data_IF_556941851998
#
_entry.id   IF_556941851998
#
_cell.length_a   1.000
_cell.length_b   1.000
_cell.length_c   1.000
_cell.angle_alpha   90.00
_cell.angle_beta   90.00
_cell.angle_gamma   90.00
#
_symmetry.space_group_name_H-M   'P 1'
#
loop_
_entity.id
_entity.type
_entity.pdbx_description
1 polymer ?
#
# COMPACT_ATOMS: atom_id res chain seq x y z
N UNK A 1 -24.51 30.56 14.96
CA UNK A 1 -25.09 29.85 14.91
C UNK A 1 -23.70 28.96 15.11
N UNK A 2 -24.13 28.45 16.97
CA UNK A 2 -22.67 27.02 17.04
C UNK A 2 -22.60 26.22 16.52
N UNK A 3 -21.56 25.09 16.33
CA UNK A 3 -21.55 24.31 16.26
C UNK A 3 -22.68 22.91 16.59
N UNK A 4 -22.82 22.91 17.62
CA UNK A 4 -24.24 22.37 18.50
C UNK A 4 -25.31 22.67 17.86
N UNK A 5 -25.85 24.02 17.52
CA UNK A 5 -27.01 24.07 16.74
C UNK A 5 -26.74 23.98 15.47
N UNK A 6 -25.39 23.86 14.69
CA UNK A 6 -25.43 23.32 13.49
C UNK A 6 -25.51 21.63 14.27
N UNK A 7 -25.36 20.74 14.69
CA UNK A 7 -25.61 19.54 14.75
C UNK A 7 -27.38 19.30 15.06
N UNK A 8 -27.87 19.85 15.70
CA UNK A 8 -29.02 19.92 16.08
C UNK A 8 -29.93 19.91 14.45
N UNK A 9 -30.01 21.15 13.82
CA UNK A 9 -30.07 20.73 12.56
C UNK A 9 -30.26 19.81 11.66
N UNK A 10 -31.47 18.99 10.87
CA UNK A 10 -31.49 18.86 9.11
C UNK A 10 -31.16 19.60 8.31
N UNK A 11 -30.00 19.45 7.62
CA UNK A 11 -30.04 20.84 6.73
C UNK A 11 -30.04 19.79 4.97
N UNK A 12 -30.15 19.02 5.32
CA UNK A 12 -31.14 18.21 3.95
C UNK A 12 -32.48 16.98 4.28
N UNK A 13 -32.87 16.64 3.57
CA UNK A 13 -34.00 15.32 3.43
C UNK A 13 -34.37 15.14 2.01
N UNK A 14 -33.90 13.52 2.05
CA UNK A 14 -33.83 12.54 1.12
C UNK A 14 -35.35 12.16 0.89
N UNK A 15 -36.54 12.38 1.96
CA UNK A 15 -37.74 12.30 2.21
C UNK A 15 -38.58 13.38 2.34
N UNK A 16 -39.25 14.11 2.05
CA UNK A 16 -39.88 15.39 2.38
C UNK A 16 -41.26 14.94 2.84
N UNK A 17 -41.47 13.75 2.93
CA UNK A 17 -42.67 13.05 3.73
C UNK A 17 -42.63 13.12 4.89
N UNK A 18 -41.39 12.99 5.78
CA UNK A 18 -40.50 12.66 6.76
C UNK A 18 -40.99 13.98 8.22
N UNK A 19 -41.10 15.33 7.25
CA UNK A 19 -40.54 16.65 7.79
C UNK A 19 -41.85 17.41 7.77
N UNK A 20 -42.97 16.83 7.35
CA UNK A 20 -44.47 17.11 7.91
C UNK A 20 -44.69 17.95 9.34
N UNK A 21 -45.05 19.10 9.70
CA UNK A 21 -46.40 19.85 8.59
C UNK A 21 -45.74 20.64 8.56
N UNK A 22 -45.50 21.72 6.72
CA UNK A 22 -45.32 22.95 6.23
C UNK A 22 -46.37 23.77 5.89
N UNK A 23 -46.27 25.01 6.05
CA UNK A 23 -47.58 25.82 5.61
C UNK A 23 -47.52 25.82 4.17
N UNK A 24 -48.64 25.97 3.47
CA UNK A 24 -48.95 25.49 2.14
C UNK A 24 -49.14 26.74 1.43
N UNK A 25 -49.43 28.13 2.52
CA UNK A 25 -49.05 29.24 1.70
C UNK A 25 -48.01 29.88 3.06
N UNK A 26 -47.34 30.59 2.27
CA UNK A 26 -46.21 31.41 2.58
C UNK A 26 -46.79 32.68 3.83
N UNK A 27 -46.00 32.20 5.12
CA UNK A 27 -46.65 33.27 6.41
C UNK A 27 -46.26 34.69 5.93
N UNK A 28 -47.34 35.25 6.62
CA UNK A 28 -47.08 36.80 6.35
C UNK A 28 -45.22 37.82 6.59
N UNK A 29 -44.28 37.32 7.19
CA UNK A 29 -43.12 37.55 7.40
C UNK A 29 -41.88 36.45 6.54
N UNK A 30 -42.56 35.47 5.30
CA UNK A 30 -41.53 34.90 4.65
C UNK A 30 -40.36 35.70 4.24
N UNK A 31 -40.25 37.02 4.08
CA UNK A 31 -39.07 37.92 3.45
C UNK A 31 -38.11 37.80 4.06
N UNK A 32 -38.43 37.59 4.83
CA UNK A 32 -36.73 37.33 6.18
C UNK A 32 -36.67 36.02 6.31
N UNK A 33 -37.86 34.90 5.79
CA UNK A 33 -37.44 33.46 5.66
C UNK A 33 -35.68 32.85 5.66
N UNK A 34 -35.25 32.03 6.24
CA UNK A 34 -33.92 31.74 6.16
C UNK A 34 -34.18 30.32 5.79
N UNK A 35 -33.42 29.36 4.99
CA UNK A 35 -32.88 28.03 4.13
C UNK A 35 -32.49 27.28 5.80
N UNK A 36 -33.45 26.54 5.77
CA UNK A 36 -33.03 25.28 7.10
C UNK A 36 -33.00 24.55 6.11
N UNK A 37 -33.48 23.90 4.91
CA UNK A 37 -32.99 22.68 4.61
C UNK A 37 -33.05 22.60 2.87
N UNK A 38 -32.16 21.90 2.12
CA UNK A 38 -32.07 21.51 0.67
C UNK A 38 -33.48 20.17 0.49
N UNK A 39 -34.19 20.52 -0.01
CA UNK A 39 -34.74 19.22 -0.79
C UNK A 39 -34.16 18.82 -2.52
N UNK A 40 -34.64 17.70 -3.19
CA UNK A 40 -33.87 17.45 -4.40
C UNK A 40 -34.67 15.66 -4.66
N UNK A 41 -36.31 15.68 -4.86
CA UNK A 41 -37.04 14.58 -5.11
C UNK A 41 -36.76 13.95 -6.78
N UNK A 42 -36.20 12.63 -6.71
CA UNK A 42 -35.95 12.11 -8.17
C UNK A 42 -37.07 11.91 -9.27
N UNK A 43 -36.71 12.20 -10.52
CA UNK A 43 -36.98 13.09 -11.83
C UNK A 43 -38.25 11.88 -12.08
N UNK A 44 -38.97 12.81 -13.40
CA UNK A 44 -40.26 12.39 -13.09
C UNK A 44 -40.90 10.70 -13.77
N UNK A 45 -40.48 9.78 -13.75
CA UNK A 45 -41.22 8.37 -13.88
C UNK A 45 -41.88 7.71 -12.86
N UNK A 46 -42.69 9.23 -11.54
CA UNK A 46 -43.26 8.81 -10.80
C UNK A 46 -43.12 10.25 -10.06
N UNK A 47 -44.38 10.96 -10.56
CA UNK A 47 -44.94 12.54 -10.34
C UNK A 47 -44.99 12.79 -8.62
N UNK A 48 -43.92 13.01 -7.88
CA UNK A 48 -44.09 13.78 -6.81
C UNK A 48 -43.44 15.11 -6.74
N UNK A 49 -44.04 15.90 -7.28
CA UNK A 49 -43.80 17.51 -7.44
C UNK A 49 -44.39 18.01 -6.35
N UNK A 50 -43.40 18.84 -5.36
CA UNK A 50 -44.19 19.72 -4.26
C UNK A 50 -44.65 20.84 -4.83
N UNK A 51 -45.75 21.50 -3.73
CA UNK A 51 -46.08 22.97 -4.14
C UNK A 51 -45.50 23.41 -3.42
N UNK A 52 -44.99 25.08 -3.84
CA UNK A 52 -44.61 25.61 -3.57
C UNK A 52 -45.72 27.01 -3.03
N UNK A 53 -45.06 27.28 -1.46
CA UNK A 53 -45.84 28.14 -0.73
C UNK A 53 -45.97 29.22 -1.32
N UNK A 54 -45.32 29.64 -2.10
CA UNK A 54 -44.26 31.47 -2.66
C UNK A 54 -45.65 31.85 -3.70
N UNK A 55 -45.91 33.17 -3.76
CA UNK A 55 -46.83 33.62 -5.26
C UNK A 55 -46.73 33.03 -6.22
N UNK A 56 -47.83 32.51 -6.66
CA UNK A 56 -47.62 31.69 -8.00
C UNK A 56 -47.73 30.46 -7.74
N UNK A 57 -47.61 29.78 -6.72
CA UNK A 57 -47.59 28.46 -6.54
C UNK A 57 -47.41 27.28 -7.83
N UNK A 58 -46.33 27.51 -7.70
CA UNK A 58 -45.97 26.35 -9.39
C UNK A 58 -45.34 25.22 -8.08
N UNK A 59 -45.15 24.08 -9.30
CA UNK A 59 -44.69 22.90 -8.71
C UNK A 59 -43.32 22.61 -9.16
N UNK A 60 -42.72 21.92 -7.56
CA UNK A 60 -41.29 21.93 -8.05
C UNK A 60 -40.83 20.65 -7.21
N UNK A 61 -40.00 19.80 -8.38
CA UNK A 61 -39.13 18.99 -8.08
C UNK A 61 -37.88 19.36 -6.97
N UNK A 62 -37.10 20.41 -7.09
CA UNK A 62 -35.85 20.26 -6.38
C UNK A 62 -36.27 21.59 -5.71
N UNK A 63 -36.09 21.94 -3.92
CA UNK A 63 -36.02 23.64 -3.67
C UNK A 63 -35.06 23.74 -2.15
N UNK A 64 -36.04 24.21 -1.54
CA UNK A 64 -35.57 24.86 -0.17
C UNK A 64 -36.98 24.60 0.81
N UNK A 65 -36.78 24.51 1.81
CA UNK A 65 -37.54 24.51 3.28
C UNK A 65 -37.07 25.68 3.62
N UNK A 66 -37.87 26.51 3.86
CA UNK A 66 -37.67 27.90 4.43
C UNK A 66 -38.36 27.69 5.84
N UNK A 67 -37.55 28.84 6.49
CA UNK A 67 -38.21 29.07 8.03
C UNK A 67 -38.23 30.32 8.13
N UNK A 68 -39.35 30.91 8.49
CA UNK A 68 -39.62 32.31 8.72
C UNK A 68 -39.30 32.65 9.89
N UNK A 69 -39.28 33.93 10.63
CA UNK A 69 -39.22 34.84 12.14
C UNK A 69 -39.93 34.01 13.10
N UNK A 70 -41.58 34.06 13.00
CA UNK A 70 -42.25 33.39 13.32
C UNK A 70 -42.20 31.88 13.52
N UNK A 71 -41.47 30.86 12.92
CA UNK A 71 -40.92 29.62 13.02
C UNK A 71 -41.82 28.80 12.15
N UNK A 72 -42.52 29.26 11.19
CA UNK A 72 -43.36 29.01 10.36
C UNK A 72 -42.37 28.05 9.52
N UNK A 73 -42.59 26.84 9.45
CA UNK A 73 -41.48 25.48 8.06
C UNK A 73 -42.62 25.90 6.54
N UNK A 74 -41.80 26.66 5.50
CA UNK A 74 -43.03 26.55 3.93
C UNK A 74 -41.63 26.15 3.07
N UNK A 75 -42.52 25.72 2.16
CA UNK A 75 -41.54 25.60 0.87
C UNK A 75 -40.89 26.60 -0.55
N UNK A 76 -40.24 26.58 -0.66
CA UNK A 76 -39.85 27.83 -1.55
C UNK A 76 -39.23 26.44 -2.89
N UNK A 77 -39.59 26.87 -3.98
CA UNK A 77 -38.60 25.92 -5.12
C UNK A 77 -37.77 26.77 -5.76
N UNK A 78 -37.30 26.20 -6.01
CA UNK A 78 -35.55 26.82 -6.11
C UNK A 78 -35.75 28.02 -7.10
N UNK A 79 -36.40 28.09 -8.76
CA UNK A 79 -37.12 29.43 -8.86
C UNK A 79 -37.53 30.09 -8.62
N UNK A 80 -39.00 29.93 -8.05
CA UNK A 80 -39.82 30.99 -6.95
C UNK A 80 -38.90 31.55 -5.89
N UNK A 81 -38.27 30.75 -5.40
CA UNK A 81 -37.14 31.76 -4.38
C UNK A 81 -36.45 32.15 -4.85
N UNK A 82 -35.18 32.53 -6.10
CA UNK A 82 -34.37 32.82 -6.78
C UNK A 82 -35.83 34.47 -7.41
N UNK A 83 -36.51 33.90 -8.33
CA UNK A 83 -37.67 35.07 -8.27
C UNK A 83 -37.74 36.32 -6.64
N UNK A 84 -38.37 35.68 -6.06
CA UNK A 84 -38.97 36.43 -4.89
C UNK A 84 -37.80 36.94 -4.01
N UNK A 85 -36.80 36.09 -3.64
CA UNK A 85 -36.07 36.59 -2.87
C UNK A 85 -34.76 37.33 -3.76
N UNK A 86 -34.45 37.76 -5.20
CA UNK A 86 -33.61 38.01 -5.62
C UNK A 86 -31.75 37.57 -5.32
N UNK A 87 -31.62 38.68 -5.01
CA UNK A 87 -29.59 39.02 -4.38
C UNK A 87 -29.85 38.26 -3.17
N UNK A 88 -30.50 38.61 -2.49
CA UNK A 88 -30.62 37.65 -0.68
C UNK A 88 -31.01 36.55 -0.92
N UNK A 89 -31.68 35.70 -2.06
CA UNK A 89 -31.46 34.28 -2.07
C UNK A 89 -30.19 34.00 -2.60
N UNK A 90 -29.10 34.44 -2.94
CA UNK A 90 -28.12 33.59 -3.06
C UNK A 90 -27.09 34.09 -1.90
N UNK A 91 -27.39 34.93 -1.05
CA UNK A 91 -26.67 35.25 -0.02
C UNK A 91 -27.03 33.44 0.72
N UNK A 92 -28.57 33.55 0.92
CA UNK A 92 -28.94 32.66 1.74
C UNK A 92 -28.62 31.39 1.94
N UNK A 93 -28.24 30.88 -0.29
CA UNK A 93 -28.13 29.55 -0.51
C UNK A 93 -26.31 29.33 0.30
N UNK A 94 -25.84 30.10 -0.03
CA UNK A 94 -24.02 30.34 0.32
C UNK A 94 -24.34 30.69 1.77
N UNK A 95 -24.79 31.05 2.44
CA UNK A 95 -25.20 30.50 4.23
C UNK A 95 -25.37 29.31 4.58
N UNK A 96 -26.46 28.95 4.03
CA UNK A 96 -27.00 27.49 3.98
C UNK A 96 -25.72 26.40 3.87
N UNK A 97 -24.74 26.22 2.72
CA UNK A 97 -24.24 25.63 1.83
C UNK A 97 -22.63 25.52 2.52
N UNK A 98 -22.60 26.52 2.97
CA UNK A 98 -21.38 27.10 4.64
C UNK A 98 -21.65 26.48 5.49
N UNK A 99 -22.86 26.72 6.03
CA UNK A 99 -23.56 25.98 7.02
C UNK A 99 -23.47 23.93 6.89
N UNK A 100 -23.92 23.72 5.90
CA UNK A 100 -24.14 22.58 5.26
C UNK A 100 -22.67 21.48 5.45
N UNK A 101 -21.59 22.43 5.03
CA UNK A 101 -20.18 21.98 4.76
C UNK A 101 -19.62 21.88 6.40
N UNK A 102 -20.06 23.10 6.93
CA UNK A 102 -19.28 23.02 8.61
C UNK A 102 -20.16 22.13 9.31
N UNK A 103 -21.13 21.47 9.14
CA UNK A 103 -21.93 20.31 10.09
C UNK A 103 -21.38 19.07 9.81
N UNK A 104 -20.70 18.83 8.24
CA UNK A 104 -19.88 17.50 7.86
C UNK A 104 -18.69 17.38 8.56
N UNK A 105 -18.33 18.39 8.40
CA UNK A 105 -16.77 18.61 8.72
C UNK A 105 -16.38 18.71 10.83
N UNK A 106 -17.60 18.98 11.19
CA UNK A 106 -18.14 19.34 12.58
C UNK A 106 -18.27 17.42 13.00
N UNK A 107 -19.37 16.74 12.20
CA UNK A 107 -19.50 15.61 12.33
C UNK A 107 -18.53 14.81 12.34
N UNK A 108 -17.75 14.55 11.21
CA UNK A 108 -16.03 13.72 11.11
C UNK A 108 -15.23 14.53 11.86
N UNK A 109 -15.07 15.57 12.29
CA UNK A 109 -14.16 16.03 13.68
C UNK A 109 -14.24 15.10 14.65
N UNK A 110 -15.78 15.46 15.56
CA UNK A 110 -16.21 14.40 16.06
C UNK A 110 -16.00 13.20 15.88
N UNK A 111 -16.25 12.02 15.11
CA UNK A 111 -16.15 11.45 14.82
C UNK A 111 -14.23 10.79 15.06
N UNK A 112 -13.61 11.26 14.61
CA UNK A 112 -11.97 11.16 14.71
C UNK A 112 -11.63 11.13 16.11
N UNK A 113 -12.22 12.10 16.47
CA UNK A 113 -12.09 12.42 17.92
C UNK A 113 -12.57 11.50 19.26
N UNK A 114 -12.93 10.67 18.64
CA UNK A 114 -13.45 9.27 19.35
C UNK A 114 -12.98 8.52 19.11
N UNK A 115 -12.91 7.93 17.77
CA UNK A 115 -12.09 6.97 17.22
C UNK A 115 -10.68 6.31 17.36
N UNK A 116 -10.20 7.74 17.11
CA UNK A 116 -8.52 8.05 17.24
C UNK A 116 -7.47 7.91 18.45
N UNK A 117 -8.07 7.67 19.67
CA UNK A 117 -7.75 6.96 20.56
C UNK A 117 -7.45 5.34 20.39
N UNK A 118 -8.36 4.73 19.94
CA UNK A 118 -8.36 2.97 20.28
C UNK A 118 -7.78 3.13 18.86
N UNK A 119 -7.56 3.76 17.91
CA UNK A 119 -6.66 3.14 16.67
C UNK A 119 -5.09 3.68 17.10
N UNK A 120 -4.97 4.86 17.60
CA UNK A 120 -3.92 4.75 18.07
C UNK A 120 -2.75 3.89 19.22
N UNK A 121 -3.69 3.21 19.80
CA UNK A 121 -3.33 2.28 21.46
C UNK A 121 -2.89 1.10 20.26
N UNK A 122 -3.69 0.41 19.22
CA UNK A 122 -3.67 -1.06 18.33
C UNK A 122 -2.29 -0.47 17.23
N UNK A 123 -1.80 0.53 16.87
CA UNK A 123 -0.87 0.64 15.76
C UNK A 123 0.51 1.04 16.83
N UNK A 124 0.51 1.83 18.26
CA UNK A 124 1.48 1.64 19.31
C UNK A 124 2.00 0.04 19.00
N UNK A 125 1.03 -0.48 19.33
CA UNK A 125 1.74 -2.33 19.56
C UNK A 125 2.05 -2.81 18.53
N UNK A 126 1.81 -2.71 17.26
CA UNK A 126 2.21 -2.96 15.76
C UNK A 126 3.86 -1.88 15.68
N UNK A 127 3.80 -0.75 16.24
CA UNK A 127 5.15 -0.10 15.89
C UNK A 127 6.02 -0.83 16.73
N UNK A 128 5.87 -0.61 18.19
CA UNK A 128 6.75 -1.34 19.40
C UNK A 128 7.12 -2.96 19.66
N UNK A 129 5.90 -3.54 18.86
CA UNK A 129 6.22 -4.98 18.90
C UNK A 129 6.55 -5.88 18.02
N UNK A 130 6.10 -5.49 16.48
CA UNK A 130 5.88 -5.99 15.37
C UNK A 130 6.87 -5.50 14.71
N UNK A 131 7.51 -4.06 14.33
CA UNK A 131 8.29 -3.71 13.32
C UNK A 131 9.78 -4.00 13.91
N UNK A 132 10.40 -3.79 15.35
CA UNK A 132 11.55 -4.17 15.37
C UNK A 132 11.83 -5.70 15.41
N UNK A 133 10.99 -6.70 15.19
CA UNK A 133 10.69 -8.15 15.23
C UNK A 133 11.54 -8.40 13.87
N UNK A 134 9.90 -7.38 12.93
CA UNK A 134 10.02 -7.23 11.69
C UNK A 134 11.52 -7.21 11.38
N UNK A 135 12.13 -6.31 11.54
CA UNK A 135 13.45 -5.89 10.85
C UNK A 135 14.17 -6.31 11.57
N UNK A 136 14.61 -6.77 12.87
CA UNK A 136 15.71 -7.77 13.56
C UNK A 136 15.07 -9.28 12.64
N UNK A 137 14.42 -9.78 12.51
CA UNK A 137 14.16 -10.86 11.19
C UNK A 137 15.37 -10.54 10.39
N UNK A 138 14.61 -9.54 9.27
CA UNK A 138 15.07 -8.97 8.06
C UNK A 138 16.90 -9.24 8.22
N UNK A 139 17.08 -8.30 9.18
CA UNK A 139 18.60 -8.11 9.34
C UNK A 139 19.41 -9.95 9.60
N UNK A 140 18.58 -10.44 10.60
CA UNK A 140 18.79 -12.19 10.88
C UNK A 140 19.33 -12.67 8.89
N UNK A 141 18.57 -12.52 8.43
CA UNK A 141 18.22 -13.06 7.28
C UNK A 141 19.40 -12.83 6.25
N UNK A 142 19.57 -11.45 6.17
CA UNK A 142 20.86 -10.84 5.39
C UNK A 142 21.97 -11.57 6.27
N UNK A 143 22.14 -11.70 7.59
CA UNK A 143 23.33 -11.97 7.88
C UNK A 143 23.63 -13.55 7.92
N UNK A 144 22.65 -13.94 7.97
CA UNK A 144 22.58 -15.38 8.20
C UNK A 144 22.67 -15.86 6.80
N UNK A 145 22.76 -15.72 5.56
CA UNK A 145 22.57 -15.83 3.95
C UNK A 145 23.34 -15.11 3.59
N UNK A 146 24.62 -14.96 3.45
CA UNK A 146 25.54 -13.72 2.79
C UNK A 146 25.27 -13.59 1.40
N UNK A 147 24.96 -12.75 1.32
CA UNK A 147 24.51 -12.29 -0.39
C UNK A 147 23.32 -12.21 -0.69
N UNK A 148 22.51 -12.98 -0.26
CA UNK A 148 21.23 -13.68 -0.33
C UNK A 148 20.29 -12.36 -1.23
N UNK A 149 20.57 -11.45 -0.89
CA UNK A 149 19.78 -9.73 -1.68
C UNK A 149 20.30 -10.00 -3.06
N UNK A 150 22.21 -10.01 -2.78
CA UNK A 150 22.28 -10.27 -4.55
C UNK A 150 21.76 -11.51 -5.75
N UNK A 151 21.65 -12.34 -5.15
CA UNK A 151 20.71 -13.75 -5.18
C UNK A 151 19.57 -13.62 -6.00
N UNK A 152 18.98 -13.04 -4.88
CA UNK A 152 17.42 -12.90 -5.27
C UNK A 152 17.07 -11.64 -7.00
N UNK A 153 17.06 -12.67 -7.71
CA UNK A 153 16.68 -11.81 -9.35
C UNK A 153 15.45 -10.95 -8.89
N UNK A 154 14.90 -10.16 -9.93
CA UNK A 154 14.11 -9.10 -9.40
C UNK A 154 12.56 -9.54 -9.87
N UNK A 155 12.63 -10.76 -10.30
CA UNK A 155 11.53 -11.82 -10.47
C UNK A 155 11.10 -13.17 -9.02
N UNK A 156 12.33 -12.75 -8.38
CA UNK A 156 12.09 -13.24 -6.80
C UNK A 156 12.69 -14.59 -7.31
N UNK A 157 13.32 -15.12 -8.24
CA UNK A 157 14.48 -16.37 -8.29
C UNK A 157 15.35 -16.50 -8.03
N UNK A 158 16.09 -17.10 -7.58
CA UNK A 158 17.08 -17.44 -6.64
C UNK A 158 18.39 -18.23 -7.42
N UNK A 159 19.42 -17.04 -7.73
CA UNK A 159 20.44 -17.08 -8.58
C UNK A 159 21.85 -18.32 -7.83
N UNK A 160 22.23 -18.66 -9.10
CA UNK A 160 23.82 -19.02 -8.07
C UNK A 160 24.81 -19.66 -9.03
N UNK A 161 25.77 -19.38 -8.93
CA UNK A 161 27.02 -19.68 -10.08
C UNK A 161 27.29 -21.08 -9.89
N UNK A 162 27.66 -21.61 -11.70
CA UNK A 162 28.24 -22.94 -12.14
C UNK A 162 29.44 -22.94 -12.61
N UNK A 163 30.08 -24.01 -12.51
CA UNK A 163 31.61 -23.58 -13.85
C UNK A 163 30.79 -25.13 -14.53
N UNK A 164 30.75 -24.35 -15.80
CA UNK A 164 30.40 -25.36 -17.08
C UNK A 164 31.66 -25.48 -18.19
N UNK A 165 31.78 -25.98 -18.92
CA UNK A 165 32.96 -26.14 -19.98
C UNK A 165 32.59 -25.73 -20.98
N UNK A 166 33.31 -24.81 -21.53
CA UNK A 166 32.77 -23.89 -22.61
C UNK A 166 33.94 -25.12 -23.52
N UNK A 167 32.85 -26.03 -24.12
CA UNK A 167 32.95 -26.79 -25.86
C UNK A 167 34.19 -26.18 -26.49
N UNK A 168 33.67 -24.83 -26.18
CA UNK A 168 34.22 -23.99 -27.73
C UNK A 168 35.82 -23.70 -27.19
N UNK A 169 35.99 -22.83 -26.60
CA UNK A 169 37.16 -22.66 -25.78
C UNK A 169 38.27 -23.92 -25.74
N UNK A 170 37.56 -24.95 -25.26
CA UNK A 170 38.22 -26.07 -25.20
C UNK A 170 38.41 -26.52 -26.25
N UNK A 171 37.76 -26.79 -27.22
CA UNK A 171 37.64 -27.19 -28.65
C UNK A 171 39.25 -26.45 -29.38
N UNK A 172 38.86 -25.20 -29.76
CA UNK A 172 40.16 -24.31 -29.91
C UNK A 172 41.50 -24.51 -29.26
N UNK A 173 41.28 -24.59 -27.81
CA UNK A 173 42.50 -25.09 -27.45
C UNK A 173 43.62 -26.74 -27.56
N UNK A 174 42.49 -27.86 -27.84
CA UNK A 174 42.44 -29.00 -28.27
C UNK A 174 43.09 -28.46 -30.34
N UNK A 175 42.33 -28.04 -30.59
CA UNK A 175 42.79 -27.93 -32.35
C UNK A 175 44.03 -26.75 -32.58
N UNK A 176 44.53 -25.98 -31.51
CA UNK A 176 46.27 -25.07 -31.29
C UNK A 176 46.76 -25.99 -31.26
N UNK A 177 46.93 -27.54 -30.47
CA UNK A 177 47.71 -28.04 -30.24
C UNK A 177 47.38 -29.59 -31.36
N UNK A 178 46.71 -29.47 -31.99
CA UNK A 178 46.23 -29.99 -33.22
C UNK A 178 47.44 -29.58 -34.80
N UNK A 179 47.29 -27.89 -34.59
CA UNK A 179 48.27 -27.11 -35.18
C UNK A 179 49.38 -27.56 -35.70
N UNK A 180 50.45 -27.80 -34.69
CA UNK A 180 51.44 -28.69 -34.31
C UNK A 180 51.93 -29.88 -35.33
N UNK A 181 50.50 -31.08 -35.31
CA UNK A 181 50.82 -31.93 -36.06
C UNK A 181 50.86 -31.62 -37.41
N UNK A 182 49.99 -30.66 -37.88
CA UNK A 182 49.92 -30.74 -39.03
C UNK A 182 51.22 -30.05 -39.41
N UNK A 183 52.20 -29.11 -38.85
CA UNK A 183 53.47 -28.68 -38.91
C UNK A 183 54.51 -29.91 -39.13
N UNK A 184 54.46 -30.35 -38.16
CA UNK A 184 55.04 -32.15 -38.40
C UNK A 184 54.86 -32.99 -39.07
N UNK A 185 53.95 -33.47 -39.69
CA UNK A 185 53.30 -33.91 -40.72
C UNK A 185 53.67 -33.24 -42.06
N UNK A 186 54.31 -32.15 -42.33
CA UNK A 186 54.20 -31.36 -43.34
C UNK A 186 55.98 -31.72 -43.56
N UNK A 187 56.73 -31.20 -42.35
CA UNK A 187 58.23 -31.40 -42.25
C UNK A 187 58.93 -32.96 -42.79
N UNK A 188 57.35 -33.69 -42.15
CA UNK A 188 58.09 -35.08 -42.46
C UNK A 188 57.77 -35.22 -43.99
N UNK A 189 56.59 -35.14 -44.75
CA UNK A 189 56.48 -35.31 -46.30
C UNK A 189 57.46 -34.23 -46.52
N UNK A 190 58.30 -33.66 -46.12
CA UNK A 190 59.14 -33.20 -47.06
C UNK A 190 60.59 -33.43 -47.13
N UNK A 191 60.75 -34.78 -45.64
CA UNK A 191 62.19 -35.45 -45.89
C UNK A 191 62.73 -34.42 -45.07
N UNK A 192 62.40 -33.41 -43.98
CA UNK A 192 63.27 -32.59 -43.19
C UNK A 192 63.12 -33.53 -41.93
N UNK A 193 62.60 -34.04 -41.02
CA UNK A 193 62.54 -34.94 -39.77
C UNK A 193 62.63 -36.41 -40.39
N UNK A 194 63.43 -37.59 -39.67
CA UNK A 194 63.67 -38.91 -40.05
C UNK A 194 62.64 -39.65 -39.22
N UNK A 195 62.02 -40.67 -39.87
CA UNK A 195 60.93 -41.64 -38.84
C UNK A 195 60.55 -41.66 -37.41
N UNK A 196 61.96 -42.00 -37.09
CA UNK A 196 61.63 -42.15 -35.42
C UNK A 196 61.50 -40.87 -34.90
N UNK A 197 61.61 -39.85 -35.38
CA UNK A 197 61.54 -38.56 -34.82
C UNK A 197 59.92 -37.82 -35.04
N UNK A 198 59.80 -38.57 -36.21
CA UNK A 198 58.18 -38.09 -36.30
C UNK A 198 57.91 -38.70 -35.24
N UNK A 199 57.15 -40.15 -35.31
CA UNK A 199 56.68 -41.37 -34.53
C UNK A 199 56.68 -40.52 -33.14
N UNK A 200 57.75 -40.67 -32.14
CA UNK A 200 58.24 -39.97 -31.19
C UNK A 200 57.33 -38.04 -30.76
N UNK A 201 57.46 -37.56 -31.82
CA UNK A 201 57.06 -36.43 -31.95
C UNK A 201 55.32 -36.53 -31.93
N UNK A 202 54.45 -37.33 -33.16
CA UNK A 202 52.97 -37.56 -33.19
C UNK A 202 52.73 -38.06 -32.09
N UNK A 203 53.25 -38.68 -31.32
CA UNK A 203 52.94 -39.15 -29.95
C UNK A 203 52.95 -38.43 -28.52
N UNK A 204 53.74 -37.82 -28.79
CA UNK A 204 53.94 -36.65 -27.68
C UNK A 204 53.16 -35.87 -27.90
N UNK A 205 52.66 -34.78 -28.96
CA UNK A 205 51.56 -34.00 -29.00
C UNK A 205 49.96 -34.71 -29.16
N UNK A 206 49.63 -35.84 -29.71
CA UNK A 206 48.63 -36.67 -29.28
C UNK A 206 48.31 -36.91 -27.25
N UNK A 207 49.36 -37.35 -26.91
CA UNK A 207 49.42 -37.04 -25.29
C UNK A 207 49.10 -35.30 -25.01
N UNK A 208 49.66 -34.46 -25.65
CA UNK A 208 49.10 -33.11 -24.94
C UNK A 208 47.63 -32.64 -25.40
N UNK A 209 47.45 -33.06 -26.58
CA UNK A 209 45.68 -32.65 -27.34
C UNK A 209 45.24 -33.85 -25.52
N UNK A 210 45.25 -34.86 -25.39
CA UNK A 210 44.45 -35.53 -24.16
C UNK A 210 44.86 -35.16 -23.35
N UNK A 211 46.12 -34.16 -22.74
CA UNK A 211 45.89 -33.37 -21.37
C UNK A 211 45.48 -32.12 -21.46
N UNK A 212 44.92 -31.32 -22.59
CA UNK A 212 44.35 -30.59 -22.98
C UNK A 212 42.73 -30.31 -21.51
N UNK A 213 43.14 -29.65 -20.86
CA UNK A 213 42.20 -29.87 -19.43
C UNK A 213 41.00 -28.73 -19.96
N UNK A 214 39.67 -29.37 -19.65
CA UNK A 214 38.47 -28.41 -20.05
C UNK A 214 38.41 -26.64 -19.67
N UNK A 215 38.59 -26.25 -20.59
CA UNK A 215 38.08 -24.49 -20.35
C UNK A 215 36.76 -24.25 -19.33
N UNK A 216 37.01 -24.03 -18.61
CA UNK A 216 36.11 -23.66 -17.46
C UNK A 216 35.16 -22.36 -17.77
N UNK A 217 33.91 -22.49 -17.59
CA UNK A 217 33.49 -20.70 -17.51
C UNK A 217 32.50 -20.56 -16.37
N UNK A 218 32.60 -19.49 -15.83
CA UNK A 218 31.12 -19.32 -14.71
C UNK A 218 29.96 -19.16 -15.47
N UNK A 219 29.06 -19.46 -15.18
CA UNK A 219 27.42 -19.31 -15.53
C UNK A 219 26.64 -19.88 -14.60
N UNK A 220 25.46 -18.23 -14.54
CA UNK A 220 24.71 -17.63 -13.50
C UNK A 220 23.38 -18.76 -13.97
N UNK A 221 23.11 -19.94 -13.01
CA UNK A 221 21.45 -20.18 -13.42
C UNK A 221 20.44 -19.88 -12.30
N UNK A 222 19.59 -20.11 -12.30
CA UNK A 222 18.55 -19.66 -11.26
C UNK A 222 17.69 -21.11 -11.25
N UNK A 223 17.04 -20.90 -9.90
CA UNK A 223 15.87 -22.13 -9.04
C UNK A 223 14.86 -21.81 -10.36
N UNK A 224 13.99 -22.78 -10.81
CA UNK A 224 12.90 -22.99 -11.18
C UNK A 224 11.98 -21.90 -10.59
N UNK A 225 11.44 -22.31 -9.46
CA UNK A 225 10.51 -21.68 -8.34
C UNK A 225 11.07 -20.03 -7.36
N UNK A 226 10.14 -19.43 -7.49
CA UNK A 226 10.27 -18.08 -6.82
C UNK A 226 10.19 -17.70 -5.37
N UNK A 227 11.33 -17.17 -4.58
CA UNK A 227 10.93 -16.83 -3.12
C UNK A 227 10.10 -15.94 -2.98
N UNK A 228 8.68 -15.98 -2.67
CA UNK A 228 7.97 -15.26 -2.30
C UNK A 228 8.18 -13.99 -1.10
N UNK A 229 7.68 -13.08 -1.27
CA UNK A 229 7.54 -12.09 0.20
C UNK A 229 9.13 -11.76 0.39
N UNK A 230 10.03 -11.66 -0.71
CA UNK A 230 11.61 -11.33 -0.56
C UNK A 230 11.45 -9.89 -0.08
N UNK A 231 10.13 -9.19 -0.61
CA UNK A 231 10.56 -7.64 -0.63
C UNK A 231 10.60 -7.13 0.88
N UNK A 232 9.96 -7.71 2.34
CA UNK A 232 10.59 -7.59 3.25
C UNK A 232 11.96 -7.26 3.57
N UNK A 233 12.70 -8.20 3.19
CA UNK A 233 14.22 -8.12 3.55
C UNK A 233 14.38 -6.61 3.25
N UNK A 234 14.07 -6.21 2.00
CA UNK A 234 14.63 -4.97 1.37
C UNK A 234 13.75 -3.93 2.33
N UNK A 235 12.51 -4.03 2.72
CA UNK A 235 11.82 -3.07 2.40
C UNK A 235 11.15 -2.61 3.91
N UNK A 236 11.53 -3.59 5.04
CA UNK A 236 11.10 -3.48 6.15
C UNK A 236 11.44 -2.24 6.94
N UNK A 237 12.83 -2.13 6.85
CA UNK A 237 13.28 -0.57 7.27
C UNK A 237 12.73 1.54 7.04
N UNK A 238 12.45 0.77 5.21
CA UNK A 238 11.36 2.09 5.28
C UNK A 238 10.08 2.10 5.33
N UNK A 239 9.53 0.91 5.28
CA UNK A 239 8.05 0.54 5.73
C UNK A 239 7.61 0.56 7.34
N UNK A 240 9.21 0.62 7.89
CA UNK A 240 8.87 1.42 9.63
C UNK A 240 8.73 2.32 9.31
N UNK A 241 9.81 3.06 8.96
CA UNK A 241 10.01 4.87 8.59
C UNK A 241 8.56 5.74 8.22
N UNK A 242 8.47 4.74 7.29
CA UNK A 242 6.50 5.59 6.51
C UNK A 242 5.35 5.68 7.71
N UNK A 243 5.42 4.31 8.06
CA UNK A 243 4.28 3.73 9.53
C UNK A 243 4.97 4.84 10.29
N UNK A 244 6.02 5.32 11.10
CA UNK A 244 6.18 5.83 12.34
C UNK A 244 5.81 7.54 11.76
N UNK A 245 6.41 8.04 10.58
CA UNK A 245 6.02 9.30 9.96
C UNK A 245 4.42 9.31 10.14
N UNK A 246 3.44 8.36 9.49
CA UNK A 246 2.09 8.64 9.77
C UNK A 246 1.85 8.50 10.80
N UNK A 247 2.11 7.61 12.11
CA UNK A 247 1.78 7.56 13.65
C UNK A 247 1.81 9.36 13.99
N UNK A 248 3.51 9.82 13.70
CA UNK A 248 3.46 11.19 14.30
C UNK A 248 2.33 11.87 13.76
N UNK A 249 1.71 12.20 12.72
CA UNK A 249 0.48 12.92 11.87
C UNK A 249 -0.72 12.86 12.63
N UNK A 250 -0.84 11.19 13.11
CA UNK A 250 -2.23 11.01 14.23
C UNK A 250 -1.93 11.17 15.17
N UNK A 251 -0.72 11.21 15.68
CA UNK A 251 -0.39 12.17 17.45
C UNK A 251 -0.78 13.20 17.51
N UNK A 252 -0.22 14.21 16.57
CA UNK A 252 -0.53 15.42 16.44
C UNK A 252 -1.78 15.92 16.23
N UNK A 253 -2.53 15.59 15.16
CA UNK A 253 -3.42 15.94 15.17
C UNK A 253 -4.53 15.70 16.36
N UNK A 254 -4.00 14.38 17.21
CA UNK A 254 -4.96 13.87 18.66
C UNK A 254 -4.49 14.95 19.45
N UNK A 255 -3.52 15.64 19.37
CA UNK A 255 -2.97 16.83 20.18
C UNK A 255 -3.72 18.12 19.87
N UNK A 256 -3.68 18.34 18.77
CA UNK A 256 -4.29 19.57 17.97
C UNK A 256 -6.24 19.24 18.81
N UNK A 257 -6.47 18.40 18.71
CA UNK A 257 -7.73 17.86 19.40
C UNK A 257 -8.03 18.42 20.43
N UNK A 258 -7.33 17.56 21.35
CA UNK A 258 -7.18 17.58 22.87
C UNK A 258 -6.96 18.64 23.39
N UNK A 259 -5.99 19.90 22.37
CA UNK A 259 -5.95 21.53 22.89
C UNK A 259 -7.04 22.30 22.74
N UNK A 260 -8.05 21.41 21.56
CA UNK A 260 -9.31 22.78 21.25
C UNK A 260 -10.23 22.45 22.87
N UNK A 261 -11.15 22.82 23.23
CA UNK A 261 -11.98 23.56 24.00
C UNK A 261 -13.18 23.13 23.05
N UNK A 262 -13.28 23.02 21.89
CA UNK A 262 -14.72 22.81 21.35
C UNK A 262 -14.11 23.16 19.71
N UNK A 263 -14.97 22.17 18.79
CA UNK A 263 -14.82 22.09 17.25
C UNK A 263 -14.94 23.68 16.76
N UNK A 264 -16.08 24.70 17.78
CA UNK A 264 -15.87 26.08 17.01
C UNK A 264 -14.49 26.88 16.80
N UNK A 265 -13.38 26.29 17.80
CA UNK A 265 -12.04 26.85 17.60
C UNK A 265 -11.06 26.75 16.54
N UNK A 266 -12.06 25.97 15.56
CA UNK A 266 -11.17 25.64 14.02
C UNK A 266 -12.20 26.54 13.28
N UNK A 267 -11.51 26.92 12.05
CA UNK A 267 -12.17 27.29 11.06
C UNK A 267 -12.96 26.10 9.98
N UNK A 268 -13.78 26.13 9.37
CA UNK A 268 -13.94 25.23 8.30
C UNK A 268 -12.47 24.11 7.86
N UNK A 269 -11.60 24.93 6.59
CA UNK A 269 -11.19 24.74 6.30
C UNK A 269 -9.66 23.92 7.25
N UNK A 270 -9.53 24.62 8.32
CA UNK A 270 -8.48 24.01 9.60
C UNK A 270 -9.36 22.23 9.83
N UNK A 271 -10.56 22.02 10.09
CA UNK A 271 -11.21 20.94 10.22
C UNK A 271 -11.09 19.76 8.77
N UNK A 272 -11.23 20.54 7.65
CA UNK A 272 -10.82 20.21 6.32
C UNK A 272 -9.72 19.78 6.35
N UNK A 273 -8.53 20.39 6.40
CA UNK A 273 -6.98 20.06 6.75
C UNK A 273 -6.42 19.04 7.72
N UNK A 274 -7.09 18.79 8.85
CA UNK A 274 -7.00 18.55 10.08
C UNK A 274 -7.55 17.06 9.49
N UNK A 275 -8.77 16.71 9.53
CA UNK A 275 -9.43 15.14 8.37
C UNK A 275 -8.58 14.74 7.45
N UNK A 276 -8.39 15.53 6.41
CA UNK A 276 -7.82 14.67 5.10
C UNK A 276 -6.04 14.74 5.65
N UNK A 277 -5.68 14.93 6.64
CA UNK A 277 -4.40 14.59 6.60
C UNK A 277 -4.28 13.65 7.83
N UNK A 278 -5.31 13.23 8.62
CA UNK A 278 -5.64 12.13 9.59
C UNK A 278 -6.46 10.54 8.04
N UNK A 279 -6.61 11.12 7.51
CA UNK A 279 -7.43 10.19 5.95
C UNK A 279 -5.82 9.74 5.20
N UNK A 280 -5.01 10.46 5.26
CA UNK A 280 -3.54 10.08 4.75
C UNK A 280 -2.84 9.62 5.36
N UNK A 281 -2.89 10.10 6.52
CA UNK A 281 -1.80 9.03 7.44
C UNK A 281 -2.54 7.42 8.04
N UNK A 282 -3.93 7.66 7.70
CA UNK A 282 -3.98 6.26 8.00
C UNK A 282 -4.06 5.48 6.59
N UNK A 283 -4.17 5.72 5.42
CA UNK A 283 -4.46 5.51 4.23
C UNK A 283 -2.68 4.91 4.48
N UNK A 284 -1.63 5.41 4.66
CA UNK A 284 -0.18 5.06 4.45
C UNK A 284 -0.13 4.54 5.75
N UNK A 285 -0.32 4.17 6.84
CA UNK A 285 -0.27 2.82 7.93
C UNK A 285 -0.72 1.84 7.28
N UNK A 286 -2.06 1.89 6.21
CA UNK A 286 -2.64 0.23 5.75
C UNK A 286 -1.47 0.12 4.68
N UNK A 287 -1.26 0.96 3.97
CA UNK A 287 -0.32 0.51 2.34
C UNK A 287 1.12 -0.36 3.25
N UNK A 288 1.46 -0.07 5.08
CA UNK A 288 2.18 -0.49 5.09
C UNK A 288 2.51 -1.99 5.96
N UNK A 289 1.12 -2.22 6.27
CA UNK A 289 0.98 -3.77 6.65
C UNK A 289 0.70 -4.85 6.09
N UNK A 290 0.79 -4.92 4.62
CA UNK A 290 1.40 -5.63 3.92
C UNK A 290 2.82 -6.57 4.06
N UNK A 291 3.47 -5.70 4.47
CA UNK A 291 5.06 -5.87 4.79
C UNK A 291 4.93 -7.43 5.72
N UNK A 292 4.16 -7.34 6.42
CA UNK A 292 3.93 -8.48 7.71
C UNK A 292 3.77 -9.83 6.67
N UNK A 293 3.22 -9.61 5.90
CA UNK A 293 2.24 -10.62 5.35
C UNK A 293 3.56 -11.38 4.57
N UNK A 294 4.26 -10.16 3.49
CA UNK A 294 5.60 -10.61 2.58
C UNK A 294 6.41 -11.53 3.69
N UNK A 295 6.65 -10.96 5.01
CA UNK A 295 7.61 -11.82 5.65
C UNK A 295 6.92 -13.27 5.94
N UNK A 296 5.44 -13.38 6.42
CA UNK A 296 5.15 -14.64 6.64
C UNK A 296 5.46 -15.80 5.21
N UNK A 297 4.99 -15.10 4.14
CA UNK A 297 4.94 -15.49 2.61
C UNK A 297 6.31 -15.94 2.65
N UNK A 298 7.71 -15.08 3.12
CA UNK A 298 9.08 -15.65 3.00
C UNK A 298 9.34 -16.95 3.75
N UNK A 299 8.88 -16.85 5.35
CA UNK A 299 8.75 -17.88 5.96
C UNK A 299 8.30 -18.99 5.65
N UNK A 300 7.44 -19.11 4.47
CA UNK A 300 6.94 -20.36 4.38
C UNK A 300 7.42 -21.77 4.17
N UNK A 301 6.63 -22.96 4.18
CA UNK A 301 7.69 -23.79 4.36
C UNK A 301 8.43 -24.04 2.31
N UNK A 302 7.23 -23.87 1.88
CA UNK A 302 8.02 -23.69 0.34
C UNK A 302 9.13 -22.77 0.61
N UNK A 303 8.99 -21.68 0.56
CA UNK A 303 10.41 -20.96 0.50
C UNK A 303 11.15 -21.28 1.51
N UNK A 304 11.37 -21.90 2.52
CA UNK A 304 12.09 -22.44 3.18
C UNK A 304 12.94 -23.61 2.12
N UNK A 305 12.57 -24.55 2.21
CA UNK A 305 12.51 -25.78 0.79
C UNK A 305 13.39 -25.14 -0.08
N UNK A 306 13.40 -23.60 -0.50
CA UNK A 306 14.04 -23.60 -1.69
C UNK A 306 15.09 -22.89 -1.06
N UNK A 307 15.56 -22.40 0.19
CA UNK A 307 16.71 -22.01 0.56
C UNK A 307 17.57 -23.05 1.22
N UNK A 308 17.37 -24.13 1.21
CA UNK A 308 17.66 -25.22 1.22
C UNK A 308 18.73 -25.66 0.70
N UNK A 309 17.89 -25.41 -0.92
CA UNK A 309 18.64 -26.42 -2.25
C UNK A 309 19.65 -25.22 -2.64
N UNK A 310 19.04 -23.87 -2.48
CA UNK A 310 20.07 -22.73 -2.77
C UNK A 310 20.99 -22.74 -2.20
N UNK A 311 20.99 -22.59 -0.41
CA UNK A 311 22.66 -22.46 0.23
C UNK A 311 23.32 -23.40 -0.28
N UNK A 312 23.45 -24.72 -0.40
CA UNK A 312 24.64 -25.90 -0.56
C UNK A 312 25.30 -25.72 -1.97
N UNK A 313 24.10 -24.57 -3.07
CA UNK A 313 24.80 -24.39 -4.31
C UNK A 313 25.53 -23.02 -4.93
N UNK A 314 25.74 -22.24 -3.90
CA UNK A 314 26.39 -21.15 -3.35
C UNK A 314 27.64 -21.06 -2.37
N UNK A 315 27.08 -21.91 -1.49
CA UNK A 315 28.33 -22.40 -0.80
C UNK A 315 28.25 -23.64 -0.43
N UNK A 316 29.11 -24.39 -0.55
CA UNK A 316 29.26 -26.00 -0.24
C UNK A 316 29.30 -26.35 0.95
N UNK A 317 30.04 -25.23 1.92
CA UNK A 317 30.10 -25.75 3.15
C UNK A 317 28.89 -25.36 3.84
N UNK A 318 27.95 -24.56 3.34
CA UNK A 318 26.44 -24.01 3.79
C UNK A 318 25.58 -25.16 3.28
N UNK A 319 24.79 -25.62 4.89
CA UNK A 319 23.86 -26.45 4.76
C UNK A 319 22.38 -25.79 5.57
N UNK A 320 21.21 -26.01 5.00
CA UNK A 320 20.06 -25.36 5.79
C UNK A 320 19.38 -26.87 6.17
N UNK A 321 18.59 -26.62 7.45
CA UNK A 321 18.01 -27.41 8.17
C UNK A 321 16.64 -26.38 9.02
N UNK A 322 15.73 -27.22 8.64
CA UNK A 322 14.19 -26.66 9.16
C UNK A 322 13.49 -27.17 10.26
N UNK A 323 13.58 -26.84 11.23
CA UNK A 323 12.42 -27.27 12.72
C UNK A 323 10.65 -26.57 12.13
N UNK A 324 9.80 -26.97 13.00
CA UNK A 324 8.75 -26.21 13.16
C UNK A 324 8.79 -25.38 13.82
N UNK A 325 9.95 -24.78 14.45
CA UNK A 325 10.18 -23.70 15.33
C UNK A 325 11.05 -22.84 14.93
N UNK A 326 12.21 -23.54 13.92
CA UNK A 326 13.63 -23.00 13.50
C UNK A 326 13.93 -22.77 12.51
N UNK A 327 15.12 -22.42 12.32
CA UNK A 327 15.90 -22.21 10.75
C UNK A 327 17.18 -22.65 11.59
N UNK A 328 17.43 -23.72 11.22
CA UNK A 328 19.04 -23.65 11.39
C UNK A 328 20.19 -23.99 10.16
N UNK A 329 20.82 -22.67 10.17
CA UNK A 329 21.81 -22.38 9.00
C UNK A 329 23.14 -23.29 9.66
N UNK A 330 23.67 -24.33 8.46
CA UNK A 330 25.29 -24.55 9.48
C UNK A 330 26.18 -24.20 8.45
N UNK A 331 27.19 -23.65 8.50
CA UNK A 331 28.43 -22.86 7.72
C UNK A 331 29.58 -23.83 8.30
N UNK A 332 29.63 -24.54 7.69
CA UNK A 332 31.19 -25.67 7.90
C UNK A 332 30.45 -25.90 9.87
N UNK A 333 31.44 -25.81 10.81
CA UNK A 333 31.42 -26.07 11.67
C UNK A 333 30.45 -25.39 12.21
N UNK A 334 29.90 -24.20 12.02
CA UNK A 334 28.82 -22.80 12.67
C UNK A 334 27.92 -23.30 12.26
N UNK A 335 27.14 -23.23 13.51
CA UNK A 335 25.55 -23.36 13.44
C UNK A 335 24.87 -21.82 14.00
N UNK A 336 23.96 -21.13 13.16
CA UNK A 336 22.98 -20.19 13.05
C UNK A 336 21.58 -20.21 13.65
N UNK A 337 21.19 -20.11 13.95
CA UNK A 337 19.74 -20.44 14.29
C UNK A 337 18.82 -19.06 14.26
N UNK A 338 17.72 -19.17 13.37
CA UNK A 338 17.01 -18.06 12.66
C UNK A 338 15.45 -18.74 13.64
N UNK A 339 15.07 -18.22 14.59
CA UNK A 339 13.59 -18.64 15.01
C UNK A 339 12.43 -18.13 14.34
N UNK A 340 11.86 -19.35 13.74
CA UNK A 340 10.73 -18.89 13.05
C UNK A 340 9.82 -18.07 13.55
N UNK A 341 9.62 -16.97 13.19
CA UNK A 341 8.24 -16.10 13.97
C UNK A 341 7.58 -17.11 13.69
N UNK A 342 7.01 -17.06 14.85
CA UNK A 342 5.41 -17.29 14.82
C UNK A 342 4.42 -16.34 13.98
N UNK A 343 3.50 -16.65 12.74
CA UNK A 343 3.09 -15.57 12.12
C UNK A 343 3.14 -14.77 12.59
N UNK A 344 3.04 -13.49 11.84
CA UNK A 344 2.93 -11.89 12.21
C UNK A 344 1.82 -12.01 12.22
N UNK A 345 1.07 -11.78 13.35
CA UNK A 345 -0.48 -11.54 13.05
C UNK A 345 -0.91 -10.12 13.39
N UNK A 346 -0.82 -9.65 12.43
CA UNK A 346 -1.28 -8.30 12.23
C UNK A 346 -2.91 -7.69 13.01
N UNK A 347 -2.35 -7.04 14.17
CA UNK A 347 -4.14 -6.95 15.09
C UNK A 347 -5.36 -6.22 13.91
N UNK A 348 -6.63 -6.67 13.60
CA UNK A 348 -7.34 -5.89 12.82
C UNK A 348 -7.73 -3.96 12.92
N UNK A 349 -6.97 -3.57 12.50
CA UNK A 349 -7.58 -2.02 12.30
C UNK A 349 -8.53 -1.69 11.60
N UNK A 350 -9.73 -1.15 12.59
CA UNK A 350 -10.78 -0.88 12.18
C UNK A 350 -10.70 -0.10 10.93
N UNK A 351 -11.63 0.25 9.80
CA UNK A 351 -11.55 0.84 9.27
C UNK A 351 -11.72 2.38 9.05
N UNK A 352 -10.67 3.33 8.58
CA UNK A 352 -11.54 4.73 9.12
C UNK A 352 -12.36 5.24 8.14
N UNK A 353 -12.52 4.70 6.86
CA UNK A 353 -13.75 5.40 5.99
C UNK A 353 -14.66 5.19 6.39
N UNK A 354 -15.29 3.99 7.00
CA UNK A 354 -16.28 3.23 7.36
C UNK A 354 -16.74 4.33 8.37
N UNK A 355 -15.72 4.65 8.99
CA UNK A 355 -16.38 5.58 10.65
C UNK A 355 -16.21 7.29 10.10
N UNK A 356 -15.21 7.64 9.29
CA UNK A 356 -15.62 9.23 8.87
C UNK A 356 -16.59 9.27 7.64
N UNK A 357 -17.14 8.38 6.52
CA UNK A 357 -17.88 8.39 6.13
C UNK A 357 -19.16 7.74 6.08
N UNK A 358 -19.49 6.97 7.59
CA UNK A 358 -20.69 6.91 7.90
C UNK A 358 -21.30 8.37 8.48
N UNK A 359 -21.81 9.13 7.64
CA UNK A 359 -22.15 10.91 8.20
C UNK A 359 -23.66 9.99 8.50
N UNK A 360 -24.46 10.60 9.50
CA UNK A 360 -25.95 10.31 10.60
C UNK A 360 -26.55 11.04 9.32
N UNK A 361 -27.33 10.12 8.48
CA UNK A 361 -28.53 10.77 7.96
C UNK A 361 -28.68 11.14 6.37
N UNK A 362 -27.58 10.68 5.49
CA UNK A 362 -27.61 10.52 4.36
C UNK A 362 -28.79 9.13 4.12
#
# INVERSE_FOLDING_TARGET
MSDEDLLKLRLFYDDIALVSPYAIIAPPDWAEAVIQAKYSLPAPKGTKLLQCSLPGRHKHNQGFIMMSPSGVKFLAGIDCGKKEFGGDFAGLKTRHDTARKRQISVNRYILLKEFLPTYLEKITRIENDLFPRLIELADNSIDKFDSLLDHIGSDGRLAYDTFEEDFQATQRAKEAVAKELEKIEADFKQNRIKETIFKKRVQDINLRIRAVKPVMRQVTKYLKDRALGFEFLKEASSEQTRFAEADIVLRKTMKQMRHATSSDSFSNDELEDLIKAAKAAFKEIDNCLPIFESANRFYSNQNLGLLSQWAPMVSPSQSVTFTSRRVDIRIGEYLASIDRPGQFIVPPLPDPNQILDALPGV
#
